data_IF_173158133960
#
_entry.id   IF_173158133960
#
_cell.length_a   1.000
_cell.length_b   1.000
_cell.length_c   1.000
_cell.angle_alpha   90.00
_cell.angle_beta   90.00
_cell.angle_gamma   90.00
#
_symmetry.space_group_name_H-M   'P 1'
#
loop_
_entity.id
_entity.type
_entity.pdbx_description
1 polymer ?
#
# COMPACT_ATOMS: atom_id res chain seq x y z
N UNK A 1 14.06 -14.46 9.28
CA UNK A 1 14.06 -14.80 7.89
C UNK A 1 12.75 -14.19 6.71
N UNK A 2 12.91 -13.56 5.95
CA UNK A 2 11.14 -12.96 5.33
C UNK A 2 10.70 -14.21 4.50
N UNK A 3 9.71 -14.55 5.02
CA UNK A 3 9.24 -15.47 3.43
C UNK A 3 7.92 -14.98 2.70
N UNK A 4 7.36 -15.62 1.96
CA UNK A 4 5.89 -15.01 1.36
C UNK A 4 5.67 -16.34 1.61
N UNK A 5 4.35 -16.58 1.70
CA UNK A 5 3.18 -17.35 2.34
C UNK A 5 3.14 -18.39 1.49
N UNK A 6 3.41 -18.19 -0.18
CA UNK A 6 3.66 -19.68 -0.96
C UNK A 6 4.52 -20.61 -1.25
N UNK A 7 6.04 -20.24 -0.16
CA UNK A 7 6.65 -21.00 0.38
C UNK A 7 6.84 -21.71 1.56
N UNK A 8 5.74 -21.47 2.38
CA UNK A 8 5.09 -22.58 3.14
C UNK A 8 4.81 -24.10 2.57
N UNK A 9 4.01 -24.30 1.54
CA UNK A 9 4.18 -25.33 1.11
C UNK A 9 5.20 -26.30 0.15
N UNK A 10 6.51 -25.72 0.64
CA UNK A 10 8.04 -26.28 0.01
C UNK A 10 8.41 -27.14 0.80
N UNK A 11 8.00 -28.64 1.13
CA UNK A 11 8.90 -29.49 2.08
C UNK A 11 9.63 -28.89 2.49
N UNK A 12 11.13 -28.30 1.24
CA UNK A 12 12.29 -28.50 1.89
C UNK A 12 12.53 -27.34 3.07
N UNK A 13 11.36 -26.22 3.04
CA UNK A 13 11.08 -25.20 3.73
C UNK A 13 10.76 -25.63 5.09
N UNK A 14 9.52 -26.38 4.80
CA UNK A 14 8.76 -26.95 6.09
C UNK A 14 9.68 -27.70 6.87
N UNK A 15 10.48 -28.68 6.81
CA UNK A 15 11.78 -29.46 6.95
C UNK A 15 12.58 -28.51 7.88
N UNK A 16 14.01 -27.81 6.95
CA UNK A 16 14.17 -26.77 7.53
C UNK A 16 13.42 -25.85 8.74
N UNK A 17 12.33 -25.19 8.71
CA UNK A 17 11.62 -24.29 9.88
C UNK A 17 11.53 -25.44 11.20
N UNK A 18 10.91 -26.87 11.00
CA UNK A 18 11.48 -27.75 12.06
C UNK A 18 12.12 -28.12 12.59
N UNK A 19 13.19 -27.83 11.62
CA UNK A 19 14.40 -28.29 12.71
C UNK A 19 15.17 -26.52 13.60
N UNK A 20 14.92 -25.61 12.92
CA UNK A 20 15.20 -24.37 13.07
C UNK A 20 14.90 -23.49 14.66
N UNK A 21 14.33 -24.13 15.37
CA UNK A 21 13.59 -24.03 16.68
C UNK A 21 12.91 -22.43 16.41
N UNK A 22 12.31 -22.30 15.73
CA UNK A 22 11.05 -20.81 15.35
C UNK A 22 10.91 -20.55 16.74
N UNK A 23 11.37 -19.37 17.12
CA UNK A 23 10.79 -18.88 18.73
C UNK A 23 9.33 -17.60 17.63
N UNK A 24 9.47 -16.94 17.08
CA UNK A 24 8.35 -16.24 16.79
C UNK A 24 8.41 -16.34 14.99
N UNK A 25 6.99 -16.46 15.27
CA UNK A 25 6.36 -15.78 13.29
C UNK A 25 5.24 -14.75 13.22
N UNK A 26 5.50 -13.71 12.70
CA UNK A 26 5.23 -12.17 12.29
C UNK A 26 4.82 -12.11 11.04
N UNK A 27 3.18 -12.34 11.13
CA UNK A 27 2.22 -12.04 9.94
C UNK A 27 1.79 -10.60 9.73
N UNK A 28 2.91 -10.44 8.38
CA UNK A 28 2.38 -8.70 8.26
C UNK A 28 1.29 -9.03 7.03
N UNK A 29 0.76 -7.68 6.80
CA UNK A 29 -0.90 -7.86 6.09
C UNK A 29 -1.36 -9.22 6.57
N UNK A 30 -1.60 -9.03 7.92
CA UNK A 30 -2.77 -10.53 8.68
C UNK A 30 -3.45 -10.16 8.26
N UNK A 31 -4.68 -8.94 7.38
CA UNK A 31 -5.99 -9.07 7.07
C UNK A 31 -5.92 -9.90 5.77
N UNK A 32 -4.79 -10.35 4.88
CA UNK A 32 -5.25 -11.40 3.87
C UNK A 32 -5.30 -12.39 3.85
N UNK A 33 -5.64 -13.13 5.15
CA UNK A 33 -6.39 -14.33 5.54
C UNK A 33 -7.75 -14.34 5.62
N UNK A 34 -8.72 -13.06 5.88
CA UNK A 34 -9.84 -13.02 5.29
C UNK A 34 -10.31 -12.88 4.13
N UNK A 35 -11.24 -13.65 3.82
CA UNK A 35 -12.24 -13.12 2.63
C UNK A 35 -13.02 -11.38 2.73
N UNK A 36 -12.83 -11.32 3.76
CA UNK A 36 -13.66 -9.86 3.75
C UNK A 36 -12.47 -8.91 3.87
N UNK A 37 -11.34 -9.68 4.36
CA UNK A 37 -10.04 -8.52 4.00
C UNK A 37 -9.82 -7.94 2.57
N UNK A 38 -9.56 -6.50 2.40
CA UNK A 38 -9.42 -5.65 0.88
C UNK A 38 -8.57 -6.66 0.75
N UNK A 39 -7.11 -7.27 0.60
CA UNK A 39 -6.88 -8.12 -0.14
C UNK A 39 -6.23 -9.53 0.27
N UNK A 40 -7.78 -10.02 -0.08
CA UNK A 40 -7.67 -11.73 0.40
C UNK A 40 -6.74 -12.63 -0.43
N UNK A 41 -5.93 -13.43 0.25
CA UNK A 41 -4.73 -14.14 -0.46
C UNK A 41 -5.04 -15.33 0.05
N UNK A 42 -5.32 -16.04 -0.98
CA UNK A 42 -5.56 -17.70 -0.49
C UNK A 42 -4.45 -18.44 0.05
N UNK A 43 -3.54 -17.96 -0.19
CA UNK A 43 -2.13 -18.85 0.52
C UNK A 43 -1.63 -18.19 1.59
N UNK A 44 -2.44 -17.00 2.56
CA UNK A 44 -2.06 -16.66 3.88
C UNK A 44 -3.16 -17.70 4.43
N UNK A 45 -3.86 -18.80 3.79
CA UNK A 45 -4.70 -19.63 4.84
C UNK A 45 -3.38 -20.49 5.35
N UNK A 46 -2.74 -20.89 4.33
CA UNK A 46 -1.40 -21.96 4.66
C UNK A 46 -0.91 -21.55 6.30
N UNK A 47 -0.64 -20.39 6.57
CA UNK A 47 -0.01 -19.71 7.59
C UNK A 47 -0.56 -20.76 9.06
N UNK A 48 -1.48 -20.80 9.00
CA UNK A 48 -2.03 -21.17 10.39
C UNK A 48 -2.27 -22.50 10.74
N UNK A 49 -2.30 -23.45 9.11
CA UNK A 49 -1.79 -24.84 9.24
C UNK A 49 0.10 -24.89 9.20
N UNK A 50 0.53 -24.10 8.76
CA UNK A 50 2.09 -24.46 8.92
C UNK A 50 2.84 -24.35 10.53
N UNK A 51 1.84 -23.20 10.57
CA UNK A 51 2.60 -23.05 12.32
C UNK A 51 1.64 -24.66 13.33
N UNK A 52 0.74 -24.64 13.06
CA UNK A 52 0.60 -26.22 13.47
C UNK A 52 0.98 -26.85 13.34
N UNK A 53 2.00 -27.27 12.40
CA UNK A 53 2.75 -28.53 12.13
C UNK A 53 4.00 -28.37 13.00
N UNK A 54 4.50 -27.19 13.71
CA UNK A 54 5.78 -26.99 13.74
C UNK A 54 5.82 -27.59 15.08
N UNK A 55 7.04 -28.26 15.56
CA UNK A 55 7.57 -29.29 16.82
C UNK A 55 6.79 -28.12 18.15
N UNK A 56 7.64 -27.27 17.85
CA UNK A 56 7.10 -26.22 18.92
C UNK A 56 6.28 -24.67 18.49
N UNK A 57 5.14 -24.68 19.36
CA UNK A 57 4.80 -23.62 18.67
C UNK A 57 4.93 -22.31 18.78
N UNK A 58 5.45 -21.17 18.29
CA UNK A 58 6.18 -20.26 18.07
C UNK A 58 5.13 -19.06 18.69
N UNK A 59 5.91 -18.05 19.17
CA UNK A 59 4.85 -16.68 19.63
C UNK A 59 4.58 -16.39 18.23
N UNK A 60 2.85 -15.88 17.87
CA UNK A 60 2.53 -15.41 16.85
C UNK A 60 2.28 -13.75 17.05
N UNK A 61 3.01 -13.18 16.20
CA UNK A 61 2.51 -11.56 16.28
C UNK A 61 1.64 -11.82 14.58
N UNK A 62 0.24 -10.98 14.57
CA UNK A 62 -0.27 -10.83 13.30
C UNK A 62 -0.33 -8.53 13.42
N UNK A 63 0.10 -8.24 12.26
CA UNK A 63 0.14 -7.23 12.03
C UNK A 63 -0.67 -6.61 10.79
N UNK A 64 -1.39 -5.57 11.06
CA UNK A 64 -2.28 -5.14 9.85
C UNK A 64 -2.56 -3.71 10.15
N UNK A 65 -2.62 -3.17 8.96
CA UNK A 65 -2.86 -1.45 8.91
C UNK A 65 -4.52 -1.29 8.80
N UNK A 66 -5.16 -1.82 8.17
CA UNK A 66 -6.61 -2.06 8.25
C UNK A 66 -6.95 -3.29 8.63
N UNK A 67 -7.88 -3.41 9.72
CA UNK A 67 -8.78 -4.92 9.84
C UNK A 67 -10.38 -3.93 10.63
N UNK A 68 -11.10 -4.14 10.46
CA UNK A 68 -12.69 -4.77 10.97
C UNK A 68 -13.11 -5.39 11.62
N UNK A 69 -13.96 -5.08 12.66
CA UNK A 69 -13.73 -6.47 13.67
C UNK A 69 -14.06 -7.33 13.07
N UNK A 70 -14.62 -7.79 12.36
CA UNK A 70 -14.40 -8.80 11.61
C UNK A 70 -13.72 -9.78 11.02
N UNK A 71 -12.83 -9.06 10.34
CA UNK A 71 -11.42 -9.46 9.82
C UNK A 71 -10.53 -9.56 11.10
N UNK A 72 -10.48 -8.83 12.13
CA UNK A 72 -9.70 -8.87 13.53
C UNK A 72 -10.66 -10.71 14.18
N UNK A 73 -11.74 -11.07 13.99
CA UNK A 73 -12.15 -11.91 14.23
C UNK A 73 -11.25 -13.37 13.54
N UNK A 74 -11.74 -13.24 12.05
CA UNK A 74 -10.86 -14.48 11.43
C UNK A 74 -9.42 -14.16 11.52
N UNK A 75 -8.56 -13.10 11.84
CA UNK A 75 -7.29 -12.89 11.75
C UNK A 75 -6.70 -14.32 13.14
N UNK A 76 -7.66 -13.99 14.33
CA UNK A 76 -7.53 -14.36 15.62
C UNK A 76 -8.10 -16.20 15.23
N UNK A 77 -8.54 -16.39 14.33
CA UNK A 77 -9.37 -17.79 14.18
C UNK A 77 -8.42 -18.19 13.35
N UNK A 78 -8.06 -17.96 12.21
CA UNK A 78 -7.57 -18.63 10.77
C UNK A 78 -5.91 -19.09 11.55
N UNK A 79 -5.50 -18.01 12.24
CA UNK A 79 -3.82 -17.66 12.96
C UNK A 79 -3.71 -18.94 14.23
N UNK A 80 -5.26 -19.41 14.45
CA UNK A 80 -5.18 -20.33 15.50
C UNK A 80 -4.63 -19.61 17.07
N UNK A 81 -4.62 -18.02 17.39
CA UNK A 81 -4.44 -17.12 18.40
C UNK A 81 -4.99 -17.62 19.33
N UNK A 82 -4.28 -17.98 20.68
CA UNK A 82 -5.06 -18.30 21.43
C UNK A 82 -5.11 -17.15 22.55
N UNK A 83 -5.93 -16.28 22.88
CA UNK A 83 -6.09 -15.60 23.81
C UNK A 83 -4.93 -14.31 23.91
N UNK A 84 -5.39 -13.74 22.58
CA UNK A 84 -4.26 -12.55 21.93
C UNK A 84 -4.06 -11.37 22.23
N UNK A 85 -3.30 -10.75 23.38
CA UNK A 85 -3.02 -9.75 23.29
C UNK A 85 -3.49 -8.59 22.17
N UNK A 86 -4.20 -7.72 22.69
CA UNK A 86 -4.76 -6.78 21.05
C UNK A 86 -4.34 -5.57 21.34
N UNK A 87 -3.73 -4.63 20.55
CA UNK A 87 -3.96 -3.55 20.27
C UNK A 87 -4.16 -2.33 18.97
N UNK A 88 -5.19 -1.86 19.10
CA UNK A 88 -5.93 -1.12 18.24
C UNK A 88 -5.51 0.37 18.26
N UNK A 89 -4.62 0.88 17.34
CA UNK A 89 -4.44 2.24 17.64
C UNK A 89 -5.36 3.13 17.07
N UNK A 90 -6.52 2.97 16.16
CA UNK A 90 -7.75 4.03 15.35
C UNK A 90 -6.86 4.65 14.40
N UNK A 91 -7.41 4.80 13.79
CA UNK A 91 -7.28 5.12 11.85
C UNK A 91 -6.89 6.90 12.04
N UNK A 92 -7.19 7.89 13.10
CA UNK A 92 -6.95 8.97 13.24
C UNK A 92 -5.26 9.13 12.53
N UNK A 93 -5.47 10.15 12.00
CA UNK A 93 -3.73 10.86 11.68
C UNK A 93 -4.26 12.18 11.32
N UNK A 94 -3.93 12.84 12.46
CA UNK A 94 -4.17 14.09 12.60
C UNK A 94 -3.45 14.73 11.65
N UNK A 95 -2.14 14.91 11.19
CA UNK A 95 -1.52 15.60 10.46
C UNK A 95 -1.57 15.08 8.85
N UNK A 96 -2.80 14.69 8.49
CA UNK A 96 -3.23 14.50 7.06
C UNK A 96 -4.63 15.28 7.32
N UNK A 97 -4.25 15.74 5.87
CA UNK A 97 -5.56 16.72 5.37
C UNK A 97 -6.14 16.42 4.54
N UNK A 98 -7.44 15.97 4.67
CA UNK A 98 -8.56 15.37 3.38
C UNK A 98 -8.77 16.25 3.00
N UNK A 99 -8.93 16.20 1.36
CA UNK A 99 -9.84 17.31 0.50
C UNK A 99 -10.29 16.51 -0.46
N UNK A 100 -11.42 17.11 -0.80
CA UNK A 100 -12.23 16.27 -2.28
C UNK A 100 -12.45 17.59 -3.36
N UNK A 101 -11.75 17.28 -4.56
CA UNK A 101 -12.45 18.24 -5.44
C UNK A 101 -13.19 17.88 -6.74
N UNK A 102 -14.07 18.04 -6.83
CA UNK A 102 -15.14 17.89 -8.50
C UNK A 102 -14.27 18.71 -9.75
N UNK A 103 -13.71 17.77 -10.63
CA UNK A 103 -13.22 18.12 -11.63
C UNK A 103 -13.14 17.39 -12.61
N UNK A 104 -13.44 18.33 -13.60
CA UNK A 104 -13.53 17.14 -14.97
C UNK A 104 -12.81 16.91 -15.56
N UNK A 105 -12.80 15.57 -16.55
CA UNK A 105 -11.63 14.63 -16.84
C UNK A 105 -10.86 15.54 -17.24
N UNK A 106 -10.95 16.34 -18.56
CA UNK A 106 -10.21 17.25 -19.28
C UNK A 106 -9.32 18.19 -18.19
N UNK A 107 -9.99 18.75 -16.85
CA UNK A 107 -9.17 19.75 -16.03
C UNK A 107 -8.12 18.60 -14.94
N UNK A 108 -8.69 17.61 -14.89
CA UNK A 108 -8.17 16.74 -14.05
C UNK A 108 -6.42 16.83 -14.05
N UNK A 109 -5.93 16.64 -14.93
CA UNK A 109 -4.60 16.70 -15.19
C UNK A 109 -3.81 18.24 -15.34
N UNK A 110 -4.32 19.05 -15.95
CA UNK A 110 -4.11 20.30 -15.39
C UNK A 110 -4.01 20.97 -13.95
N UNK A 111 -4.97 20.67 -13.59
CA UNK A 111 -5.31 20.21 -11.51
C UNK A 111 -4.04 20.00 -11.28
N UNK A 112 -3.72 18.62 -11.12
CA UNK A 112 -2.40 18.28 -10.56
C UNK A 112 -1.78 18.66 -10.98
N UNK A 113 -0.96 18.58 -12.30
CA UNK A 113 0.11 19.57 -12.71
C UNK A 113 0.70 20.72 -12.22
N UNK A 114 -0.96 21.60 -11.96
CA UNK A 114 -0.42 23.14 -11.11
C UNK A 114 0.39 22.85 -9.89
N UNK A 115 -1.20 21.63 -9.32
CA UNK A 115 -0.60 21.24 -7.58
C UNK A 115 0.56 20.78 -7.56
N UNK A 116 1.49 20.22 -8.31
CA UNK A 116 2.29 19.90 -8.19
C UNK A 116 3.45 20.77 -8.48
N UNK A 117 3.45 21.75 -9.61
CA UNK A 117 4.37 22.90 -9.57
C UNK A 117 4.53 23.73 -8.39
N UNK A 118 2.90 24.17 -7.77
CA UNK A 118 3.25 25.15 -6.40
C UNK A 118 3.45 24.17 -5.87
N UNK A 119 3.92 22.94 -5.39
CA UNK A 119 4.49 22.05 -4.95
C UNK A 119 6.32 21.69 -4.75
N UNK A 120 7.10 22.19 -5.81
CA UNK A 120 7.75 21.72 -6.40
C UNK A 120 8.60 20.97 -5.94
N UNK A 121 8.99 22.07 -4.14
CA UNK A 121 10.03 21.24 -3.11
C UNK A 121 9.43 20.48 -3.00
N UNK A 122 8.07 19.51 -2.63
CA UNK A 122 7.64 18.73 -1.72
C UNK A 122 7.89 17.16 -3.08
N UNK A 123 7.86 16.31 -2.12
CA UNK A 123 7.76 14.80 -2.96
C UNK A 123 6.23 14.31 -2.55
N UNK A 124 5.77 13.65 -3.42
CA UNK A 124 4.42 13.91 -3.43
C UNK A 124 3.72 12.37 -4.47
N UNK A 125 2.80 11.82 -4.19
CA UNK A 125 2.74 10.31 -5.20
C UNK A 125 1.03 11.08 -5.29
N UNK A 126 1.04 10.80 -6.87
CA UNK A 126 -0.35 10.74 -7.34
C UNK A 126 -0.76 9.42 -7.97
N UNK A 127 -1.85 8.76 -7.83
CA UNK A 127 -2.35 7.61 -8.04
C UNK A 127 -3.79 7.36 -9.12
N UNK A 128 -3.30 6.34 -9.96
CA UNK A 128 -4.02 6.42 -11.13
C UNK A 128 -4.67 4.86 -10.88
N UNK A 129 -6.20 5.02 -11.69
CA UNK A 129 -6.53 3.18 -11.57
C UNK A 129 -6.08 2.51 -12.68
N UNK A 130 -5.32 2.88 -13.79
CA UNK A 130 -5.01 2.21 -14.90
C UNK A 130 -3.73 2.91 -15.27
N UNK A 131 -2.77 1.78 -16.17
CA UNK A 131 -1.66 1.81 -16.52
C UNK A 131 -1.55 2.87 -17.36
N UNK A 132 -2.62 3.16 -18.10
CA UNK A 132 -2.78 3.99 -19.27
C UNK A 132 -3.12 5.69 -18.47
N UNK A 133 -3.38 5.57 -17.53
CA UNK A 133 -3.49 6.91 -16.86
C UNK A 133 -2.57 7.07 -16.44
N UNK A 134 -1.81 6.20 -15.40
CA UNK A 134 -0.19 6.76 -15.07
C UNK A 134 0.60 6.73 -15.81
N UNK A 135 0.85 6.26 -17.37
CA UNK A 135 1.16 7.33 -18.21
C UNK A 135 1.19 8.57 -18.90
N UNK A 136 -0.26 8.53 -19.20
CA UNK A 136 -0.75 9.79 -19.35
C UNK A 136 -0.33 10.95 -18.21
N UNK A 137 -0.51 10.78 -17.39
CA UNK A 137 -0.62 11.73 -16.41
C UNK A 137 1.20 11.87 -16.03
N UNK A 138 1.90 11.09 -15.96
CA UNK A 138 3.37 10.96 -15.87
C UNK A 138 4.06 11.87 -16.94
N UNK A 139 3.50 11.70 -18.50
CA UNK A 139 3.90 12.21 -19.36
C UNK A 139 3.81 14.03 -19.46
N UNK A 140 2.34 14.29 -18.84
CA UNK A 140 1.80 15.47 -18.99
C UNK A 140 2.48 16.35 -17.33
N UNK A 141 2.82 15.74 -16.50
CA UNK A 141 3.51 16.23 -15.75
C UNK A 141 5.07 16.89 -16.12
N UNK A 142 5.67 15.31 -16.32
CA UNK A 142 6.60 16.11 -17.31
C UNK A 142 7.32 17.11 -18.49
N UNK A 143 5.87 17.07 -19.13
CA UNK A 143 5.90 18.12 -19.89
C UNK A 143 5.70 19.72 -19.16
N UNK A 144 4.75 19.87 -18.40
CA UNK A 144 4.80 20.94 -17.39
C UNK A 144 6.16 21.35 -16.21
N UNK A 145 7.47 20.46 -16.71
CA UNK A 145 8.62 20.82 -15.80
C UNK A 145 8.94 20.10 -14.27
N UNK A 146 7.72 19.19 -14.10
CA UNK A 146 7.89 18.38 -13.17
C UNK A 146 8.39 17.66 -13.16
N UNK A 147 9.64 17.47 -11.97
CA UNK A 147 10.71 16.21 -11.85
C UNK A 147 9.31 14.73 -11.63
N UNK A 148 9.39 14.13 -12.32
CA UNK A 148 8.08 12.69 -12.28
C UNK A 148 8.71 11.71 -12.68
N UNK A 149 8.56 10.56 -12.37
CA UNK A 149 8.35 9.13 -12.55
C UNK A 149 6.79 8.45 -12.40
N UNK A 150 7.18 7.21 -13.23
CA UNK A 150 6.11 6.69 -12.60
C UNK A 150 6.23 4.83 -12.50
N UNK A 151 5.22 4.37 -11.74
CA UNK A 151 5.61 3.01 -11.75
C UNK A 151 4.37 2.15 -11.44
N UNK A 152 4.06 1.03 -12.22
CA UNK A 152 3.06 0.31 -12.68
C UNK A 152 3.18 -1.48 -13.04
N UNK A 153 2.50 -1.99 -12.74
CA UNK A 153 3.04 -3.88 -12.51
C UNK A 153 3.35 -4.00 -14.38
N UNK A 154 3.18 -3.17 -15.47
CA UNK A 154 3.07 -3.22 -17.23
C UNK A 154 4.59 -2.79 -17.34
N UNK A 155 5.26 -2.39 -16.00
CA UNK A 155 6.57 -1.94 -16.65
C UNK A 155 7.84 -3.16 -16.32
N UNK A 156 8.98 -3.27 -17.19
CA UNK A 156 9.93 -4.06 -16.90
C UNK A 156 10.72 -4.07 -15.29
N UNK A 157 10.85 -5.07 -14.73
CA UNK A 157 11.42 -4.96 -13.30
C UNK A 157 12.59 -4.04 -12.79
N UNK A 158 13.63 -4.22 -14.31
CA UNK A 158 14.74 -3.13 -13.73
C UNK A 158 13.85 -1.76 -13.97
N UNK A 159 13.22 -1.38 -14.75
CA UNK A 159 12.41 -0.21 -14.39
C UNK A 159 11.71 0.37 -13.81
N UNK A 160 11.20 -0.22 -13.19
CA UNK A 160 10.40 -0.54 -11.79
C UNK A 160 11.46 0.16 -10.91
N UNK A 161 12.07 -0.64 -10.50
CA UNK A 161 13.87 -0.40 -9.38
C UNK A 161 14.32 0.94 -9.82
N UNK A 162 14.44 1.04 -10.97
CA UNK A 162 15.14 2.28 -11.27
C UNK A 162 14.33 3.44 -10.59
N UNK A 163 12.86 3.38 -11.49
CA UNK A 163 12.18 4.86 -10.82
C UNK A 163 11.71 4.74 -9.27
N UNK A 164 11.81 3.62 -8.52
CA UNK A 164 10.99 3.33 -7.44
C UNK A 164 12.59 4.37 -6.43
N UNK A 165 13.67 4.00 -6.90
CA UNK A 165 14.82 4.06 -6.56
C UNK A 165 15.38 5.97 -6.30
N UNK A 166 15.20 6.52 -7.75
CA UNK A 166 15.02 7.85 -8.15
C UNK A 166 13.30 8.44 -7.46
N UNK A 167 12.74 7.82 -7.04
CA UNK A 167 11.84 8.75 -6.03
C UNK A 167 11.95 8.59 -4.86
N UNK A 168 12.75 7.21 -4.04
CA UNK A 168 13.23 7.50 -2.72
C UNK A 168 14.22 8.49 -2.56
N UNK A 169 15.16 8.76 -3.63
CA UNK A 169 16.21 9.65 -3.54
C UNK A 169 16.04 11.44 -4.02
N UNK A 170 15.15 11.28 -3.92
CA UNK A 170 14.61 12.58 -4.87
C UNK A 170 14.67 12.89 -5.64
N UNK A 171 15.17 12.26 -6.80
CA UNK A 171 15.97 12.50 -8.21
C UNK A 171 14.51 12.78 -8.93
N UNK A 172 13.50 12.29 -8.59
CA UNK A 172 12.00 12.36 -9.58
C UNK A 172 11.23 12.23 -8.05
N UNK A 173 11.02 13.69 -7.20
CA UNK A 173 10.14 13.85 -6.04
C UNK A 173 8.87 13.59 -6.21
N UNK A 174 7.95 13.65 -7.86
CA UNK A 174 6.76 13.10 -7.57
C UNK A 174 7.07 11.30 -8.38
N UNK A 175 6.00 10.87 -7.81
CA UNK A 175 5.73 9.58 -8.22
C UNK A 175 3.88 9.65 -8.41
N UNK A 176 4.44 8.86 -9.95
CA UNK A 176 2.54 8.69 -10.98
C UNK A 176 2.39 7.00 -10.53
N UNK A 177 1.51 6.95 -10.11
CA UNK A 177 1.53 5.66 -10.29
C UNK A 177 0.18 4.31 -10.01
N UNK A 178 -0.13 3.11 -10.09
CA UNK A 178 -1.05 2.39 -9.85
C UNK A 178 -1.18 1.82 -8.27
N UNK A 179 -2.36 0.95 -7.87
CA UNK A 179 -1.74 0.53 -6.45
C UNK A 179 -1.11 -0.20 -6.27
N UNK A 180 0.09 -0.68 -7.36
CA UNK A 180 1.68 -1.40 -7.22
C UNK A 180 2.03 -1.34 -6.69
N UNK A 181 2.45 0.32 -6.71
CA UNK A 181 3.39 1.06 -5.54
C UNK A 181 2.55 1.28 -4.58
N UNK A 182 3.05 0.47 -3.52
CA UNK A 182 2.71 0.50 -2.32
C UNK A 182 3.68 -0.37 -1.54
N UNK A 183 2.98 -1.90 -1.44
CA UNK A 183 4.11 -2.38 -0.08
C UNK A 183 5.65 -2.73 -0.21
N UNK A 184 6.08 -2.16 0.74
CA UNK A 184 7.53 -1.77 0.88
C UNK A 184 7.88 -0.80 0.71
N UNK A 185 7.31 0.54 0.57
CA UNK A 185 7.31 1.50 0.59
C UNK A 185 7.79 2.61 1.22
N UNK A 186 8.89 2.67 1.84
CA UNK A 186 9.40 3.53 3.20
C UNK A 186 10.24 4.82 2.85
N UNK A 187 9.10 6.12 2.83
CA UNK A 187 9.69 7.07 2.32
C UNK A 187 8.40 8.34 3.50
N UNK A 188 9.35 8.88 4.19
CA UNK A 188 8.83 9.03 5.18
C UNK A 188 8.31 11.12 4.92
N UNK A 189 9.07 11.58 3.82
CA UNK A 189 8.86 12.93 4.05
C UNK A 189 7.85 13.22 2.76
N UNK A 190 6.68 12.04 2.36
CA UNK A 190 5.81 12.18 1.36
C UNK A 190 5.29 13.65 1.88
N UNK A 191 5.11 14.85 0.85
CA UNK A 191 4.33 15.95 1.45
C UNK A 191 2.65 15.76 1.01
N UNK A 192 2.28 15.02 -0.09
CA UNK A 192 1.11 14.77 -0.56
C UNK A 192 0.98 13.51 -1.08
N UNK A 193 -0.39 13.57 -1.10
CA UNK A 193 -0.87 12.34 -1.85
C UNK A 193 -2.04 13.03 -2.47
N UNK A 194 -2.23 12.62 -4.28
CA UNK A 194 -2.92 12.61 -4.74
C UNK A 194 -3.63 11.46 -6.00
N UNK A 195 -5.32 12.18 -5.76
CA UNK A 195 -6.14 10.47 -6.02
C UNK A 195 -6.31 11.46 -7.45
N UNK A 196 -6.08 10.92 -9.34
CA UNK A 196 -6.79 10.90 -10.30
C UNK A 196 -8.17 10.25 -10.61
N UNK A 197 -8.04 8.86 -9.76
CA UNK A 197 -9.68 8.44 -9.88
C UNK A 197 -9.94 8.21 -8.58
N UNK A 198 -11.03 7.41 -8.61
CA UNK A 198 -11.94 7.33 -7.25
C UNK A 198 -11.27 5.79 -6.90
N UNK A 199 -10.54 5.44 -5.65
CA UNK A 199 -9.52 4.31 -5.12
C UNK A 199 -11.14 3.23 -5.07
N UNK A 200 -10.61 1.83 -5.35
CA UNK A 200 -11.70 1.01 -5.05
C UNK A 200 -12.15 0.67 -3.95
N UNK A 201 -12.24 0.79 -2.90
CA UNK A 201 -12.72 1.25 -1.82
C UNK A 201 -12.22 1.99 -0.50
N UNK A 202 -12.52 2.15 0.00
CA UNK A 202 -12.25 3.54 1.38
C UNK A 202 -10.91 2.89 2.09
N UNK A 203 -10.61 1.88 2.29
CA UNK A 203 -9.79 0.82 2.70
C UNK A 203 -8.15 1.18 1.79
N UNK A 204 -8.58 0.90 0.63
CA UNK A 204 -7.86 1.53 -0.44
C UNK A 204 -7.35 2.85 -0.29
N UNK A 205 -8.38 3.66 -0.26
CA UNK A 205 -7.65 5.48 -0.02
C UNK A 205 -7.06 5.62 0.95
N UNK A 206 -7.66 4.88 2.39
CA UNK A 206 -6.62 4.99 3.51
C UNK A 206 -5.21 4.51 3.76
N UNK A 207 -5.02 3.81 2.36
CA UNK A 207 -4.00 3.17 2.78
C UNK A 207 -3.07 3.71 1.63
N UNK A 208 -3.43 4.13 0.74
CA UNK A 208 -3.06 5.07 -0.67
C UNK A 208 -2.47 6.33 0.42
N UNK A 209 -3.67 7.32 0.81
CA UNK A 209 -3.61 8.81 1.24
C UNK A 209 -2.38 8.25 2.53
N UNK A 210 -2.58 7.43 3.29
CA UNK A 210 -1.68 7.08 4.82
C UNK A 210 -0.25 6.60 4.64
N UNK A 211 -0.02 7.23 3.21
CA UNK A 211 1.39 6.75 2.70
C UNK A 211 2.00 8.65 2.97
N UNK A 212 1.41 9.92 3.06
CA UNK A 212 1.39 11.01 3.53
C UNK A 212 2.15 10.99 5.04
N UNK A 213 2.93 12.12 4.54
CA UNK A 213 3.82 12.51 6.48
C UNK A 213 3.42 10.96 7.54
N UNK A 214 4.64 10.76 7.04
CA UNK A 214 5.07 9.53 7.97
C UNK A 214 5.76 9.93 8.93
N UNK A 215 6.69 10.63 8.84
CA UNK A 215 7.52 11.46 9.60
C UNK A 215 6.49 12.31 11.14
N UNK A 216 5.70 12.47 10.39
CA UNK A 216 4.56 13.39 11.30
C UNK A 216 4.29 14.40 10.77
N UNK A 217 4.68 15.09 9.99
CA UNK A 217 4.64 16.88 9.67
C UNK A 217 3.25 16.51 8.49
N UNK A 218 3.00 17.96 8.31
CA UNK A 218 1.51 18.33 7.94
C UNK A 218 1.42 17.85 6.48
N UNK A 219 0.33 16.69 5.84
CA UNK A 219 0.16 16.56 4.21
C UNK A 219 -0.73 16.45 4.06
N UNK A 220 -0.86 16.63 2.99
CA UNK A 220 -2.07 16.58 2.11
C UNK A 220 -2.04 15.50 1.44
N UNK A 221 -3.83 14.89 1.22
CA UNK A 221 -4.30 14.26 0.89
C UNK A 221 -5.64 14.62 -0.49
N UNK A 222 -5.76 14.67 -1.18
CA UNK A 222 -6.52 15.56 -2.41
C UNK A 222 -6.97 14.21 -3.60
N UNK A 223 -8.50 13.94 -3.26
CA UNK A 223 -9.08 13.24 -4.57
C UNK A 223 -9.84 14.07 -5.42
N UNK A 224 -9.36 13.95 -6.57
CA UNK A 224 -9.71 14.71 -7.61
C UNK A 224 -11.25 13.80 -8.31
N UNK A 225 -12.02 13.51 -8.27
CA UNK A 225 -13.27 12.61 -9.18
C UNK A 225 -13.96 13.66 -10.07
N UNK A 226 -14.71 13.10 -10.75
CA UNK A 226 -16.15 13.02 -11.56
C UNK A 226 -16.41 11.75 -11.79
N UNK A 227 -17.79 12.45 -12.30
CA UNK A 227 -18.91 11.62 -12.52
C UNK A 227 -18.49 10.25 -13.49
N UNK A 228 -17.84 10.02 -13.94
CA UNK A 228 -17.19 8.75 -14.91
C UNK A 228 -16.67 8.07 -13.42
N UNK A 229 -16.05 8.60 -12.93
CA UNK A 229 -15.55 7.54 -11.80
C UNK A 229 -16.81 6.93 -10.73
N UNK A 230 -17.76 6.86 -10.74
CA UNK A 230 -19.03 6.64 -10.34
C UNK A 230 -19.36 5.68 -11.51
N UNK A 231 -19.17 5.14 -12.64
CA UNK A 231 -20.15 4.22 -13.81
C UNK A 231 -18.62 3.49 -14.14
N UNK A 232 -17.79 3.12 -12.70
CA UNK A 232 -16.71 1.89 -13.48
C UNK A 232 -17.15 0.47 -12.30
#
# INVERSE_FOLDING_TARGET
IYVAPERLEDARFVDFASDARIALVAVDEAHCVSQWGQDFRPSYLQIGAFIAQLPVRPAVCALTATATERVRGDIVRLLGLSDPYRIVTGFDRPNLHFAVERAEPKRKLARIAAYALEHASDSGIVYCSTRKDTEAVCDALVAAGVRATRYHAGLPAAERAANQQAFICDDAPVMVATNAFGMGIDKSNVRYVLHHNMPASIEAYYQEAGRAGRDGLSSECLLFWSEKDLST
#
